data_IF_938076810057
#
_entry.id   IF_938076810057
#
_cell.length_a   1.000
_cell.length_b   1.000
_cell.length_c   1.000
_cell.angle_alpha   90.00
_cell.angle_beta   90.00
_cell.angle_gamma   90.00
#
_symmetry.space_group_name_H-M   'P 1'
#
loop_
_entity.id
_entity.type
_entity.pdbx_description
1 polymer ?
#
# COMPACT_ATOMS: atom_id res chain seq x y z
N UNK A 1 -4.11 -13.02 4.99
CA UNK A 1 -3.31 -11.41 3.91
C UNK A 1 -4.41 -9.99 4.11
N UNK A 2 -5.36 -9.73 3.50
CA UNK A 2 -5.77 -8.78 3.04
C UNK A 2 -6.30 -8.15 4.47
N UNK A 3 -6.25 -8.44 5.28
CA UNK A 3 -6.44 -7.74 6.74
C UNK A 3 -5.07 -7.24 7.37
N UNK A 4 -3.82 -8.01 7.22
CA UNK A 4 -2.71 -7.31 7.17
C UNK A 4 -1.84 -6.15 6.69
N UNK A 5 -2.63 -6.52 5.10
CA UNK A 5 -2.41 -4.99 4.21
C UNK A 5 -3.57 -3.94 4.78
N UNK A 6 -4.59 -4.15 5.25
CA UNK A 6 -5.01 -3.11 5.90
C UNK A 6 -4.39 -2.80 7.19
N UNK A 7 -4.32 -3.37 7.63
CA UNK A 7 -3.37 -2.51 9.43
C UNK A 7 -2.14 -1.67 8.30
N UNK A 8 -1.34 -2.13 7.66
CA UNK A 8 0.32 -1.85 7.36
C UNK A 8 -0.36 -0.33 6.23
N UNK A 9 -1.39 -0.30 5.65
CA UNK A 9 -2.01 0.56 4.94
C UNK A 9 -2.05 2.31 6.00
N UNK A 10 -3.06 1.32 7.05
CA UNK A 10 -3.94 2.17 8.20
C UNK A 10 -2.58 2.75 8.80
N UNK A 11 -1.27 2.20 8.99
CA UNK A 11 -0.48 2.73 9.77
C UNK A 11 0.68 3.69 9.46
N UNK A 12 1.24 3.42 7.63
CA UNK A 12 1.44 4.59 6.99
C UNK A 12 0.54 5.80 6.79
N UNK A 13 -0.63 5.42 6.63
CA UNK A 13 -1.82 6.88 6.26
C UNK A 13 -1.55 7.63 7.89
N UNK A 14 -1.43 7.32 8.96
CA UNK A 14 -1.39 8.34 10.06
C UNK A 14 -0.64 9.26 10.02
N UNK A 15 -0.61 10.47 10.45
CA UNK A 15 0.04 11.55 10.46
C UNK A 15 0.34 11.74 12.03
N UNK A 16 1.42 11.41 12.58
CA UNK A 16 2.85 11.21 12.21
C UNK A 16 2.72 9.74 11.59
N UNK A 17 3.00 9.11 10.53
CA UNK A 17 3.50 7.90 10.49
C UNK A 17 3.99 6.60 11.19
N UNK A 18 2.90 5.90 11.21
CA UNK A 18 4.29 4.66 12.49
C UNK A 18 4.93 3.43 11.24
N UNK A 19 4.95 3.21 10.18
CA UNK A 19 5.53 2.81 9.22
C UNK A 19 5.77 3.33 8.19
N UNK A 20 7.10 3.23 7.49
CA UNK A 20 7.04 4.24 6.09
C UNK A 20 6.84 3.05 5.51
N UNK A 21 6.50 3.65 3.87
CA UNK A 21 6.57 3.30 2.80
C UNK A 21 7.65 2.69 2.51
N UNK A 22 8.42 1.07 2.63
CA UNK A 22 9.57 0.42 2.00
C UNK A 22 9.40 0.84 0.31
N UNK A 23 8.36 0.68 0.03
CA UNK A 23 8.80 0.83 -1.62
C UNK A 23 8.83 1.71 -2.14
N UNK A 24 8.59 3.23 -1.48
CA UNK A 24 8.50 4.79 -1.86
C UNK A 24 10.20 4.62 -1.60
N UNK A 25 10.67 4.29 -0.48
CA UNK A 25 12.06 4.46 -0.13
C UNK A 25 13.67 3.91 -1.07
N UNK A 26 12.85 2.88 -1.64
CA UNK A 26 13.84 2.09 -2.62
C UNK A 26 13.57 2.79 -3.56
N UNK A 27 14.94 2.77 -4.61
CA UNK A 27 15.27 3.78 -5.39
C UNK A 27 15.51 3.21 -6.55
N UNK A 28 16.15 1.72 -6.88
CA UNK A 28 16.36 0.68 -7.75
C UNK A 28 15.46 -0.09 -8.02
N UNK A 29 14.90 -0.38 -9.27
CA UNK A 29 13.63 -1.65 -9.39
C UNK A 29 13.98 -2.49 -9.45
N UNK A 30 13.05 -3.62 -8.89
CA UNK A 30 13.78 -5.06 -8.77
C UNK A 30 12.14 -5.82 -9.62
N UNK A 31 12.52 -6.16 -10.99
CA UNK A 31 11.29 -6.48 -11.37
C UNK A 31 11.42 -7.99 -11.51
N UNK A 32 10.67 -8.34 -11.00
CA UNK A 32 9.69 -9.85 -11.22
C UNK A 32 8.88 -10.48 -12.56
N UNK A 33 8.98 -10.91 -13.37
CA UNK A 33 8.18 -11.27 -14.31
C UNK A 33 7.71 -12.45 -13.86
N UNK A 34 5.92 -12.21 -14.15
CA UNK A 34 5.07 -12.95 -14.17
C UNK A 34 4.77 -13.40 -15.47
N UNK A 35 4.37 -14.71 -15.76
CA UNK A 35 4.43 -15.46 -17.15
C UNK A 35 3.27 -16.00 -17.19
N UNK A 36 1.99 -16.14 -15.94
CA UNK A 36 0.81 -16.36 -16.22
C UNK A 36 0.11 -16.20 -17.11
N UNK A 37 -0.81 -17.18 -17.85
CA UNK A 37 -1.68 -16.96 -18.72
C UNK A 37 -1.15 -16.61 -20.36
N UNK A 38 0.19 -16.58 -20.69
CA UNK A 38 0.08 -16.41 -21.88
C UNK A 38 0.82 -15.47 -22.07
N UNK A 39 0.77 -14.49 -21.12
CA UNK A 39 1.64 -12.83 -20.93
C UNK A 39 2.61 -12.91 -20.32
N UNK A 40 3.60 -11.80 -20.18
CA UNK A 40 4.76 -11.26 -20.09
C UNK A 40 4.87 -10.20 -18.65
N UNK A 41 4.26 -9.75 -17.39
CA UNK A 41 3.65 -8.84 -17.10
C UNK A 41 4.67 -9.16 -15.86
N UNK A 42 4.97 -7.35 -16.10
CA UNK A 42 6.43 -7.28 -14.65
C UNK A 42 5.69 -6.46 -13.60
N UNK A 43 6.18 -6.91 -12.47
CA UNK A 43 6.02 -6.40 -10.86
C UNK A 43 7.51 -5.69 -10.40
N UNK A 44 7.21 -4.52 -10.24
CA UNK A 44 8.41 -4.04 -9.72
C UNK A 44 8.24 -3.65 -7.97
N UNK A 45 8.75 -5.05 -7.65
CA UNK A 45 8.92 -5.49 -6.01
C UNK A 45 9.67 -4.94 -5.32
N UNK A 46 10.76 -3.73 -5.65
CA UNK A 46 11.56 -2.91 -4.29
C UNK A 46 10.71 -2.66 -3.32
N UNK A 47 11.99 -2.72 -2.41
CA UNK A 47 11.75 -2.26 -0.90
C UNK A 47 13.19 -2.21 -0.36
N UNK A 48 13.02 -0.88 0.46
CA UNK A 48 14.29 -0.43 1.19
C UNK A 48 14.36 -1.76 2.57
N UNK A 49 15.81 -2.19 2.28
CA UNK A 49 16.28 -3.76 3.10
C UNK A 49 17.37 -3.28 4.00
N UNK A 50 17.58 -2.08 4.38
CA UNK A 50 18.55 -1.29 5.55
C UNK A 50 17.29 -0.70 6.53
N UNK A 51 16.32 -1.30 7.11
CA UNK A 51 14.85 -0.99 7.92
C UNK A 51 16.25 -0.51 9.59
N UNK A 52 17.26 -0.42 9.75
CA UNK A 52 17.79 0.06 10.85
C UNK A 52 18.60 1.57 10.29
N UNK A 53 18.53 1.81 9.21
CA UNK A 53 18.67 2.98 9.22
C UNK A 53 17.59 4.28 8.92
N UNK A 54 16.51 3.38 9.19
CA UNK A 54 15.62 4.74 8.96
C UNK A 54 15.36 5.49 10.36
N UNK A 55 14.88 6.29 10.22
CA UNK A 55 14.43 7.00 11.91
C UNK A 55 13.23 6.58 12.09
N UNK A 56 13.39 6.46 13.39
CA UNK A 56 12.08 6.07 14.29
C UNK A 56 11.15 6.43 13.91
N UNK A 57 9.88 6.18 14.29
CA UNK A 57 8.78 6.65 14.02
C UNK A 57 8.46 8.26 14.93
N UNK A 58 8.06 9.14 14.65
CA UNK A 58 7.47 10.19 15.08
C UNK A 58 6.20 10.07 16.02
N UNK A 59 5.26 9.17 15.56
CA UNK A 59 4.51 8.76 16.30
C UNK A 59 4.01 7.75 17.74
N UNK A 60 3.42 8.67 18.66
CA UNK A 60 3.49 8.18 20.05
C UNK A 60 2.01 7.90 20.43
N UNK A 61 1.34 7.10 19.73
CA UNK A 61 -0.21 6.38 19.59
C UNK A 61 0.57 5.23 20.39
N UNK A 62 -0.17 4.69 22.07
CA UNK A 62 0.07 3.75 22.36
C UNK A 62 -0.92 2.48 21.50
N UNK A 63 -0.54 1.70 21.60
CA UNK A 63 -1.50 0.32 20.90
C UNK A 63 -3.09 0.25 20.86
N UNK A 64 -3.20 0.65 22.31
CA UNK A 64 -5.10 0.82 22.29
C UNK A 64 -5.83 1.90 21.72
N UNK A 65 -5.11 3.32 21.31
CA UNK A 65 -5.03 4.23 20.49
C UNK A 65 -5.59 3.70 18.89
N UNK A 66 -4.28 3.62 19.07
CA UNK A 66 -4.10 2.80 17.27
C UNK A 66 -5.10 1.38 16.87
N UNK A 67 -5.42 1.10 17.74
CA UNK A 67 -6.45 -0.07 17.95
C UNK A 67 -7.87 0.57 17.73
N UNK A 68 -8.38 1.69 18.26
CA UNK A 68 -9.48 2.00 18.15
C UNK A 68 -9.42 2.90 17.20
N UNK A 69 -8.31 4.18 16.33
CA UNK A 69 -8.57 4.35 15.30
C UNK A 69 -8.11 3.61 14.00
N UNK A 70 -8.20 2.43 13.99
CA UNK A 70 -7.70 1.45 13.26
C UNK A 70 -9.29 1.45 12.45
N UNK A 71 -10.15 0.95 13.63
CA UNK A 71 -11.39 0.96 13.64
C UNK A 71 -12.30 1.88 13.06
N UNK A 72 -12.28 3.15 13.99
CA UNK A 72 -12.61 4.08 13.56
C UNK A 72 -12.44 5.13 12.03
N UNK A 73 -11.66 4.58 11.51
CA UNK A 73 -10.79 5.32 10.49
C UNK A 73 -10.94 4.03 9.30
N UNK A 74 -11.53 3.13 9.60
CA UNK A 74 -12.34 2.24 8.49
C UNK A 74 -13.73 1.92 8.39
N UNK A 75 -14.42 2.33 9.14
CA UNK A 75 -15.75 2.45 10.02
C UNK A 75 -16.17 3.92 9.38
N UNK A 76 -15.60 4.61 9.77
CA UNK A 76 -16.02 6.05 9.58
C UNK A 76 -15.51 7.50 8.43
N UNK A 77 -14.40 7.16 7.79
CA UNK A 77 -13.35 7.94 7.51
C UNK A 77 -12.92 7.71 6.38
N UNK A 78 -12.39 6.26 6.14
CA UNK A 78 -12.01 5.71 4.46
C UNK A 78 -13.54 5.89 3.41
N UNK A 79 -13.12 6.45 2.29
CA UNK A 79 -14.23 6.05 1.49
C UNK A 79 -14.46 4.91 0.89
N UNK A 80 -14.86 3.97 1.32
CA UNK A 80 -14.81 3.01 0.27
C UNK A 80 -15.31 2.66 -0.85
N UNK A 81 -16.11 3.97 -1.53
CA UNK A 81 -16.48 3.60 -2.73
C UNK A 81 -15.20 4.56 -3.51
N UNK A 82 -14.41 5.22 -2.90
CA UNK A 82 -13.82 5.74 -3.96
C UNK A 82 -12.42 5.39 -4.29
N UNK A 83 -11.94 5.18 -2.80
CA UNK A 83 -10.69 4.92 -2.54
C UNK A 83 -10.30 3.60 -2.54
N UNK A 84 -8.76 3.37 -2.88
CA UNK A 84 -8.61 1.48 -2.60
C UNK A 84 -7.53 1.68 -1.46
N UNK A 85 -7.44 0.49 -0.78
CA UNK A 85 -6.70 0.10 0.01
C UNK A 85 -5.12 0.18 -0.44
N UNK A 86 -4.22 0.98 -1.14
CA UNK A 86 -2.90 0.25 -1.78
C UNK A 86 -1.97 1.31 -1.12
N UNK A 87 -1.53 0.21 -0.04
CA UNK A 87 0.13 0.73 0.58
C UNK A 87 1.16 0.89 -0.55
N UNK A 88 1.43 0.21 -1.59
CA UNK A 88 2.10 0.74 -2.68
C UNK A 88 2.31 2.39 -2.91
N UNK A 89 1.28 3.09 -3.06
CA UNK A 89 1.34 4.71 -3.23
C UNK A 89 0.82 5.09 -1.91
N UNK A 90 0.46 4.53 -0.71
CA UNK A 90 0.48 5.42 0.48
C UNK A 90 1.09 5.90 1.43
N UNK A 91 1.13 6.79 2.18
CA UNK A 91 1.60 8.02 3.08
C UNK A 91 0.94 8.46 3.52
N UNK A 92 1.53 9.78 4.01
CA UNK A 92 0.71 10.35 5.50
C UNK A 92 -0.26 11.46 4.94
N UNK A 93 -1.70 10.30 5.09
CA UNK A 93 -2.87 11.01 5.00
C UNK A 93 -3.38 11.20 3.07
N UNK A 94 -2.72 10.76 2.26
CA UNK A 94 -2.61 10.00 1.23
C UNK A 94 -4.17 9.31 0.85
N UNK A 95 -4.73 9.72 -0.26
CA UNK A 95 -5.70 8.99 -0.94
C UNK A 95 -5.84 8.90 -2.01
N UNK A 96 -6.06 6.90 -2.72
CA UNK A 96 -5.41 6.69 -3.42
C UNK A 96 -7.21 6.46 -4.45
N UNK A 97 -7.28 7.25 -6.01
CA UNK A 97 -8.56 6.53 -6.08
C UNK A 97 -8.41 5.27 -6.95
N UNK A 98 -9.33 4.56 -6.26
CA UNK A 98 -9.46 3.12 -7.09
C UNK A 98 -9.69 2.68 -8.21
N UNK A 99 -10.18 3.79 -9.20
CA UNK A 99 -10.43 3.70 -10.86
C UNK A 99 -9.31 4.42 -11.50
N UNK A 100 -8.23 5.11 -10.98
CA UNK A 100 -7.23 4.91 -11.21
C UNK A 100 -6.29 4.18 -11.54
N UNK A 101 -6.03 3.13 -10.43
CA UNK A 101 -5.67 1.48 -10.54
C UNK A 101 -5.07 0.44 -11.45
N UNK A 102 -5.99 1.13 -12.69
CA UNK A 102 -6.19 0.22 -13.96
C UNK A 102 -4.98 -0.52 -14.43
N UNK A 103 -4.71 -1.78 -14.63
CA UNK A 103 -3.88 -2.08 -15.55
C UNK A 103 -4.30 -1.63 -16.67
N UNK A 104 -3.38 -1.66 -17.92
CA UNK A 104 -3.94 -0.99 -19.32
C UNK A 104 -3.87 -3.44 -20.01
N UNK A 105 -5.69 -3.15 -21.01
CA UNK A 105 -6.18 -4.58 -21.18
C UNK A 105 -5.65 -4.59 -23.00
N UNK A 106 -4.80 -5.53 -23.31
CA UNK A 106 -4.77 -5.85 -24.57
C UNK A 106 -6.13 -6.65 -25.07
N UNK A 107 -6.30 -5.97 -26.37
CA UNK A 107 -7.25 -6.88 -27.32
C UNK A 107 -7.17 -8.93 -27.31
N UNK A 108 -6.79 -8.92 -27.35
CA UNK A 108 -5.80 -10.91 -26.92
C UNK A 108 -5.76 -11.43 -25.61
N UNK A 109 -6.17 -10.06 -24.58
CA UNK A 109 -6.60 -10.98 -23.01
C UNK A 109 -7.38 -11.09 -22.75
N UNK A 110 -8.10 -12.55 -22.87
CA UNK A 110 -8.88 -13.33 -22.73
C UNK A 110 -9.46 -13.20 -21.49
N UNK A 111 -8.27 -12.75 -20.31
CA UNK A 111 -8.51 -13.07 -18.79
C UNK A 111 -9.05 -11.41 -18.17
N UNK A 112 -9.79 -11.38 -16.63
CA UNK A 112 -9.70 -10.04 -16.20
C UNK A 112 -9.05 -10.69 -14.98
N UNK A 113 -7.66 -9.44 -14.77
CA UNK A 113 -7.37 -9.37 -13.39
C UNK A 113 -7.69 -8.72 -12.25
#
# INVERSE_FOLDING_TARGET
YAYMLLVVHFLQHLRPPVVPNLQTLAKEPVKVVDCKWGGEDYWDTKFEDNVKSLPPSENKMITGELLMQFFYFYTVVFDWQHHAVCMRLNGPGATIDKYSLSTGTNEEQWYIE
#
